data_IF_197448818175
#
_entry.id   IF_197448818175
#
_cell.length_a   1.000
_cell.length_b   1.000
_cell.length_c   1.000
_cell.angle_alpha   90.00
_cell.angle_beta   90.00
_cell.angle_gamma   90.00
#
_symmetry.space_group_name_H-M   'P 1'
#
loop_
_entity.id
_entity.type
_entity.pdbx_description
1 polymer ?
#
# COMPACT_ATOMS: atom_id res chain seq x y z
N UNK A 1 -4.06 -43.64 73.09
CA UNK A 1 -5.36 -42.98 72.55
C UNK A 1 -5.30 -41.82 72.73
N UNK A 2 -4.62 -41.31 72.10
CA UNK A 2 -4.78 -39.12 71.70
C UNK A 2 -4.20 -38.99 70.94
N UNK A 3 -5.11 -38.42 69.55
CA UNK A 3 -4.72 -37.91 68.15
C UNK A 3 -4.19 -36.34 68.24
N UNK A 4 -3.99 -35.96 66.87
CA UNK A 4 -3.85 -34.66 65.99
C UNK A 4 -2.85 -33.43 67.43
N UNK A 5 -2.12 -33.13 66.31
CA UNK A 5 -2.20 -31.82 65.93
C UNK A 5 -0.76 -31.22 65.07
N UNK A 6 -0.45 -31.92 63.76
CA UNK A 6 0.72 -31.41 63.04
C UNK A 6 0.27 -30.75 61.88
N UNK A 7 0.64 -29.29 62.46
CA UNK A 7 0.49 -27.75 61.20
C UNK A 7 1.39 -27.95 60.00
N UNK A 8 0.44 -28.29 58.81
CA UNK A 8 0.88 -27.86 57.37
C UNK A 8 0.72 -27.10 57.46
N UNK A 9 1.38 -25.71 57.30
CA UNK A 9 1.62 -24.61 56.66
C UNK A 9 1.20 -24.88 55.35
N UNK A 10 -0.15 -24.66 54.72
CA UNK A 10 -0.14 -24.63 53.03
C UNK A 10 0.25 -23.64 52.22
N UNK A 11 1.37 -23.17 52.00
CA UNK A 11 1.85 -22.08 51.34
C UNK A 11 1.28 -22.46 49.88
N UNK A 12 0.18 -21.26 49.61
CA UNK A 12 -0.79 -21.05 48.55
C UNK A 12 0.41 -20.19 48.10
N UNK A 13 1.45 -20.95 47.15
CA UNK A 13 1.58 -20.07 45.70
C UNK A 13 0.46 -19.82 45.19
N UNK A 14 -0.09 -18.50 45.22
CA UNK A 14 -0.81 -17.79 44.30
C UNK A 14 0.14 -17.20 43.67
N UNK A 15 -0.10 -18.39 42.19
CA UNK A 15 -0.04 -17.32 40.99
C UNK A 15 -0.83 -16.35 40.36
N UNK A 16 0.05 -15.49 40.56
CA UNK A 16 -0.49 -14.08 40.06
C UNK A 16 -0.16 -14.26 38.43
N UNK A 17 -1.73 -14.53 37.97
CA UNK A 17 -1.63 -14.40 36.77
C UNK A 17 -1.73 -12.57 36.41
N UNK A 18 -0.38 -12.65 35.60
CA UNK A 18 0.09 -11.56 35.06
C UNK A 18 -0.72 -11.23 33.84
N UNK A 19 -1.78 -10.85 33.96
CA UNK A 19 -2.76 -10.20 32.54
C UNK A 19 -1.50 -9.49 31.57
N UNK A 20 -0.91 -10.04 30.76
CA UNK A 20 -0.41 -9.17 29.69
C UNK A 20 -1.06 -7.56 29.38
N UNK A 21 -0.47 -6.49 29.52
CA UNK A 21 -1.30 -5.79 29.01
C UNK A 21 -0.63 -4.79 28.27
N UNK A 22 -1.15 -4.63 27.23
CA UNK A 22 -0.54 -3.62 25.86
C UNK A 22 -0.42 -2.22 26.46
N UNK A 23 0.28 -1.30 25.61
CA UNK A 23 0.37 0.18 26.12
C UNK A 23 0.45 1.06 25.08
N UNK A 24 -0.99 1.72 25.11
CA UNK A 24 -0.88 2.59 24.06
C UNK A 24 -0.51 4.18 24.65
N UNK A 25 0.94 4.55 24.11
CA UNK A 25 1.19 6.34 24.24
C UNK A 25 0.78 7.03 23.27
N UNK A 26 -0.07 8.24 23.75
CA UNK A 26 -0.97 9.28 22.94
C UNK A 26 0.27 10.46 23.44
N UNK A 27 0.47 11.28 22.58
CA UNK A 27 1.08 12.03 22.03
C UNK A 27 0.25 13.08 21.31
N UNK A 28 0.21 14.16 21.76
CA UNK A 28 0.01 15.66 21.31
C UNK A 28 1.13 16.08 20.61
N UNK A 29 1.29 16.01 19.37
CA UNK A 29 2.40 17.02 18.80
C UNK A 29 1.66 18.32 17.93
N UNK A 30 -0.14 18.89 18.57
CA UNK A 30 -0.61 19.91 17.98
C UNK A 30 0.42 20.98 18.98
N UNK A 31 -0.15 22.31 18.66
CA UNK A 31 0.42 23.61 19.26
C UNK A 31 -1.11 23.72 19.99
N UNK A 32 -1.83 23.25 20.03
CA UNK A 32 -3.30 23.62 21.16
C UNK A 32 -3.51 22.09 22.29
N UNK A 33 -4.12 22.30 23.36
CA UNK A 33 -4.66 21.27 24.32
C UNK A 33 -5.49 20.46 23.54
N UNK A 34 -5.07 19.35 23.96
CA UNK A 34 -6.07 18.49 22.80
C UNK A 34 -6.40 17.31 24.54
N UNK A 35 -8.42 17.52 24.35
CA UNK A 35 -8.77 16.43 25.39
C UNK A 35 -9.04 15.07 24.44
N UNK A 36 -8.22 13.95 25.47
CA UNK A 36 -8.47 12.40 24.63
C UNK A 36 -9.92 12.07 25.20
N UNK A 37 -10.71 11.69 23.98
CA UNK A 37 -11.58 10.12 24.52
C UNK A 37 -11.33 9.01 24.24
N UNK A 38 -11.72 8.33 25.30
CA UNK A 38 -11.87 6.70 24.82
C UNK A 38 -13.23 6.10 25.12
N UNK A 39 -13.24 5.25 24.30
CA UNK A 39 -13.89 4.13 24.49
C UNK A 39 -13.86 2.90 24.30
N UNK A 40 -14.17 1.97 24.89
CA UNK A 40 -13.70 0.65 24.43
C UNK A 40 -14.91 -0.72 25.33
N UNK A 41 -14.77 -1.79 25.37
CA UNK A 41 -14.79 -3.02 26.10
C UNK A 41 -13.48 -3.75 26.27
N UNK A 42 -13.02 -4.35 27.36
CA UNK A 42 -14.39 -4.27 28.86
C UNK A 42 -13.99 -3.05 29.62
N UNK A 43 -13.31 -2.47 29.29
CA UNK A 43 -12.96 -0.98 30.45
C UNK A 43 -12.67 0.27 29.20
N UNK A 44 -13.16 1.34 29.54
CA UNK A 44 -13.19 2.48 29.28
C UNK A 44 -11.72 2.81 29.99
N UNK A 45 -10.58 2.98 29.53
CA UNK A 45 -9.38 3.23 29.95
C UNK A 45 -9.58 4.71 30.46
N UNK A 46 -8.49 5.16 31.30
CA UNK A 46 -8.63 6.73 32.35
C UNK A 46 -10.05 6.86 32.44
N UNK A 47 -11.18 6.57 32.68
CA UNK A 47 -12.52 6.58 32.62
C UNK A 47 -13.18 7.01 31.79
N UNK A 48 -12.96 6.91 30.39
CA UNK A 48 -13.19 7.54 29.27
C UNK A 48 -12.67 8.92 28.63
N UNK A 49 -11.63 9.08 29.09
CA UNK A 49 -10.61 10.37 28.82
C UNK A 49 -9.25 10.80 29.53
N UNK A 50 -9.07 11.65 29.42
CA UNK A 50 -7.69 12.85 29.23
C UNK A 50 -7.61 13.88 28.73
N UNK A 51 -6.51 14.88 29.59
CA UNK A 51 -6.17 16.05 28.64
C UNK A 51 -4.33 15.89 28.50
N UNK A 52 -4.20 16.21 27.28
CA UNK A 52 -2.57 16.58 26.66
C UNK A 52 -2.21 17.83 26.36
N UNK A 53 -1.43 18.64 26.84
CA UNK A 53 -0.98 19.82 26.94
C UNK A 53 -0.17 19.61 25.59
N UNK A 54 0.05 20.90 24.72
CA UNK A 54 1.21 20.69 23.30
C UNK A 54 2.75 20.00 23.85
N UNK A 55 2.80 19.61 23.36
CA UNK A 55 4.04 18.12 23.51
C UNK A 55 3.72 17.62 24.82
N UNK A 56 2.48 17.16 25.38
CA UNK A 56 2.93 16.36 26.57
C UNK A 56 2.45 14.56 25.88
N UNK A 57 3.01 13.75 26.04
CA UNK A 57 2.36 12.04 26.23
C UNK A 57 2.14 11.92 27.51
N UNK A 58 0.93 10.49 27.06
CA UNK A 58 0.43 9.71 28.10
C UNK A 58 0.49 8.33 27.52
N UNK A 59 0.93 7.59 28.49
CA UNK A 59 0.97 5.70 27.89
C UNK A 59 -0.48 5.81 29.10
N UNK A 60 -1.25 4.52 28.28
CA UNK A 60 -2.59 3.98 28.91
C UNK A 60 -2.35 2.82 28.74
N UNK A 61 -2.27 1.94 29.72
CA UNK A 61 -2.64 0.30 30.21
C UNK A 61 -3.46 -0.34 29.01
N UNK A 62 -3.81 -0.91 28.09
CA UNK A 62 -5.16 -1.62 28.24
C UNK A 62 -5.03 -3.16 28.29
N UNK A 63 -6.33 -3.57 28.56
CA UNK A 63 -5.74 -5.48 28.72
C UNK A 63 -5.92 -6.14 27.45
N UNK A 64 -5.12 -7.13 27.37
CA UNK A 64 -5.08 -8.37 26.05
C UNK A 64 -6.82 -8.41 25.58
N UNK A 65 -7.46 -8.49 24.24
CA UNK A 65 -8.68 -8.62 24.49
C UNK A 65 -9.43 -7.34 24.20
N UNK A 66 -8.87 -6.30 24.12
CA UNK A 66 -9.31 -4.85 24.13
C UNK A 66 -9.74 -4.26 22.87
N UNK A 67 -11.38 -4.07 22.72
CA UNK A 67 -11.66 -3.49 21.59
C UNK A 67 -12.42 -1.91 21.62
N UNK A 68 -11.34 -0.94 20.98
CA UNK A 68 -12.45 0.46 21.57
C UNK A 68 -11.33 1.26 20.50
N UNK A 69 -11.65 2.77 20.95
CA UNK A 69 -11.21 3.60 19.96
C UNK A 69 -10.95 5.06 21.04
N UNK A 70 -9.92 5.79 20.09
CA UNK A 70 -9.33 6.95 20.72
C UNK A 70 -9.78 7.84 19.59
N UNK A 71 -10.02 9.22 20.64
CA UNK A 71 -10.25 10.35 19.82
C UNK A 71 -9.49 11.62 20.74
N UNK A 72 -9.12 13.02 19.90
CA UNK A 72 -9.23 14.18 20.46
C UNK A 72 -10.31 14.94 20.37
N UNK A 73 -10.54 15.73 21.21
CA UNK A 73 -11.42 17.02 21.65
C UNK A 73 -10.68 18.17 21.19
N UNK A 74 -10.92 19.05 20.48
CA UNK A 74 -10.60 20.63 20.34
C UNK A 74 -11.28 21.44 20.71
N UNK A 75 -10.54 23.25 21.34
CA UNK A 75 -11.52 24.13 21.52
C UNK A 75 -12.64 24.07 22.47
N UNK A 76 -11.98 22.92 23.50
CA UNK A 76 -12.99 22.57 24.92
C UNK A 76 -12.44 23.75 25.85
N UNK A 77 -13.57 23.88 26.79
CA UNK A 77 -14.05 24.62 28.19
C UNK A 77 -12.67 23.86 29.20
N UNK A 78 -12.73 24.14 30.17
CA UNK A 78 -11.21 24.52 31.28
C UNK A 78 -11.80 22.64 32.19
N UNK A 79 -13.24 22.53 31.87
CA UNK A 79 -13.83 21.03 32.41
C UNK A 79 -13.51 20.21 31.62
N UNK A 80 -13.23 20.43 30.06
CA UNK A 80 -13.69 19.68 29.32
C UNK A 80 -15.44 19.00 28.86
N UNK A 81 -16.10 19.61 29.53
CA UNK A 81 -17.77 19.66 29.50
C UNK A 81 -17.97 20.01 28.11
N UNK A 82 -17.77 20.91 27.21
CA UNK A 82 -18.02 21.36 25.66
C UNK A 82 -16.93 21.78 24.99
N UNK A 83 -16.81 21.03 23.87
CA UNK A 83 -15.98 21.22 22.76
C UNK A 83 -16.44 21.44 21.61
N UNK A 84 -15.28 22.12 20.76
CA UNK A 84 -15.64 22.20 19.26
C UNK A 84 -15.49 21.47 18.83
N UNK A 85 -15.12 20.07 18.82
CA UNK A 85 -15.28 19.61 17.92
C UNK A 85 -14.98 17.88 18.78
N UNK A 86 -15.19 16.56 18.18
CA UNK A 86 -15.26 15.52 19.23
C UNK A 86 -16.17 15.47 20.48
N UNK A 87 -16.76 16.34 20.72
CA UNK A 87 -17.60 16.46 22.10
C UNK A 87 -17.87 15.40 22.21
N UNK A 88 -17.81 15.43 23.90
CA UNK A 88 -19.19 13.92 24.28
C UNK A 88 -20.03 14.30 25.37
N UNK A 89 -20.08 15.31 25.51
CA UNK A 89 -21.34 16.03 26.08
C UNK A 89 -21.10 15.57 27.87
N UNK A 90 -19.58 15.41 28.22
CA UNK A 90 -19.62 15.36 29.63
C UNK A 90 -18.78 16.27 29.98
N UNK A 91 -17.58 15.31 30.24
CA UNK A 91 -15.85 16.08 30.67
C UNK A 91 -15.14 15.77 30.31
N UNK A 92 -13.99 15.93 31.07
CA UNK A 92 -12.70 15.33 30.73
C UNK A 92 -12.82 13.67 30.31
N UNK A 93 -13.90 13.16 31.29
CA UNK A 93 -13.60 11.79 31.24
C UNK A 93 -15.37 11.63 30.83
N UNK A 94 -15.28 10.96 29.41
CA UNK A 94 -16.65 10.53 28.44
C UNK A 94 -17.22 9.87 29.59
N UNK A 95 -17.13 8.79 30.28
CA UNK A 95 -17.96 8.04 30.89
C UNK A 95 -18.51 6.80 30.06
N UNK A 96 -18.03 6.30 28.74
CA UNK A 96 -19.02 5.55 28.39
C UNK A 96 -19.44 6.35 26.55
N UNK A 97 -19.57 7.54 26.84
CA UNK A 97 -20.14 7.97 25.70
C UNK A 97 -19.26 8.28 24.84
N UNK A 98 -19.33 7.95 23.38
CA UNK A 98 -18.62 7.85 22.29
C UNK A 98 -18.63 10.02 22.01
N UNK A 99 -17.75 9.76 21.23
CA UNK A 99 -17.20 11.37 20.63
C UNK A 99 -18.54 11.77 19.55
N UNK A 100 -19.37 12.80 19.49
CA UNK A 100 -19.90 13.10 18.88
C UNK A 100 -18.99 13.76 17.19
N UNK A 101 -19.88 13.08 16.14
CA UNK A 101 -19.11 13.15 14.99
C UNK A 101 -19.12 14.40 14.30
N UNK A 102 -18.70 15.56 13.52
CA UNK A 102 -17.68 14.97 12.85
C UNK A 102 -16.27 14.37 13.72
N UNK A 103 -15.72 13.26 13.99
CA UNK A 103 -14.09 13.06 15.16
C UNK A 103 -13.31 11.92 14.01
N UNK A 104 -11.53 12.52 13.88
CA UNK A 104 -11.01 11.60 13.37
C UNK A 104 -10.50 10.01 14.52
N UNK A 105 -10.41 9.06 14.29
CA UNK A 105 -10.91 8.15 15.22
C UNK A 105 -9.54 6.96 14.85
N UNK A 106 -9.01 6.48 16.48
CA UNK A 106 -8.15 5.41 16.36
C UNK A 106 -8.59 4.59 16.62
N UNK A 107 -8.93 3.37 15.88
CA UNK A 107 -9.55 2.18 16.19
C UNK A 107 -8.22 0.74 16.46
N UNK A 108 -8.91 0.48 17.44
CA UNK A 108 -7.87 -0.82 17.96
C UNK A 108 -8.47 -2.12 19.00
N UNK A 109 -8.18 -3.42 17.93
CA UNK A 109 -8.74 -4.61 18.28
C UNK A 109 -7.11 -5.14 19.03
N UNK A 110 -7.03 -5.51 20.36
CA UNK A 110 -5.76 -6.54 20.65
C UNK A 110 -6.40 -7.53 20.92
N UNK A 111 -5.43 -8.61 20.38
CA UNK A 111 -5.38 -9.98 20.40
C UNK A 111 -6.74 -11.11 20.45
N UNK A 112 -7.44 -9.85 18.67
CA UNK A 112 -8.56 -10.16 18.17
C UNK A 112 -7.93 -12.03 17.46
N UNK A 113 -8.66 -12.52 16.33
CA UNK A 113 -8.55 -13.73 15.54
C UNK A 113 -6.64 -14.42 15.53
N UNK A 114 -6.62 -15.33 16.70
CA UNK A 114 -5.24 -16.09 16.46
C UNK A 114 -4.04 -15.11 16.73
N UNK A 115 -4.53 -13.88 17.69
CA UNK A 115 -3.60 -13.16 18.94
C UNK A 115 -2.91 -12.25 18.11
N UNK A 116 -3.61 -11.72 16.69
CA UNK A 116 -3.70 -10.62 16.13
C UNK A 116 -4.05 -9.47 16.72
N UNK A 117 -3.38 -8.23 16.58
CA UNK A 117 -3.93 -7.21 17.58
C UNK A 117 -4.40 -6.78 15.94
N UNK A 118 -5.57 -5.50 15.34
CA UNK A 118 -5.98 -4.99 14.36
C UNK A 118 -5.94 -3.60 14.82
N UNK A 119 -5.76 -2.31 13.80
CA UNK A 119 -5.49 -1.15 14.29
C UNK A 119 -5.97 -0.07 13.00
N UNK A 120 -6.42 1.04 12.52
CA UNK A 120 -6.65 1.98 11.90
C UNK A 120 -6.73 3.03 12.64
N UNK A 121 -6.43 3.68 11.69
CA UNK A 121 -7.05 5.54 11.76
C UNK A 121 -8.11 5.39 10.69
N UNK A 122 -9.51 6.12 11.23
CA UNK A 122 -11.24 6.23 10.63
C UNK A 122 -11.52 7.15 10.49
N UNK A 123 -11.79 7.71 9.38
CA UNK A 123 -12.55 9.20 9.02
C UNK A 123 -13.81 8.85 8.22
N UNK A 124 -14.11 7.60 8.65
CA UNK A 124 -16.10 7.22 8.98
C UNK A 124 -16.49 7.99 9.55
N UNK A 125 -16.15 8.33 10.37
CA UNK A 125 -17.29 9.35 11.34
C UNK A 125 -16.98 10.64 11.06
N UNK A 126 -16.21 11.35 9.93
CA UNK A 126 -15.42 12.41 9.98
C UNK A 126 -14.15 12.68 10.34
N UNK A 127 -13.81 13.98 9.95
CA UNK A 127 -12.69 14.68 10.71
C UNK A 127 -12.81 15.71 11.32
N UNK A 128 -11.75 16.09 12.30
CA UNK A 128 -11.28 17.25 13.15
C UNK A 128 -9.85 17.12 12.64
N UNK A 129 -8.97 16.25 13.17
CA UNK A 129 -7.77 16.96 13.42
C UNK A 129 -6.63 15.57 12.91
N UNK A 130 -5.73 16.16 12.56
CA UNK A 130 -4.62 14.91 11.75
C UNK A 130 -3.96 13.75 13.30
N UNK A 131 -4.17 12.75 12.42
CA UNK A 131 -4.05 11.57 13.92
C UNK A 131 -3.04 10.14 13.02
N UNK A 132 -2.32 10.47 13.70
CA UNK A 132 -1.64 8.47 13.16
C UNK A 132 -1.44 7.72 14.23
N UNK A 133 -1.14 6.71 14.14
CA UNK A 133 -0.80 5.68 14.55
C UNK A 133 -0.01 4.52 14.43
N UNK A 134 1.12 3.77 15.32
CA UNK A 134 2.10 2.73 14.77
C UNK A 134 2.77 1.95 16.12
N UNK A 135 2.88 0.73 15.74
CA UNK A 135 3.48 0.12 16.97
C UNK A 135 4.66 0.21 17.51
N UNK A 136 5.18 0.60 18.74
CA UNK A 136 6.71 1.20 19.45
C UNK A 136 7.36 0.00 19.69
N UNK A 137 6.86 -1.61 19.77
CA UNK A 137 7.39 -2.76 19.35
C UNK A 137 7.65 -3.74 19.00
N UNK A 138 8.56 -3.96 17.70
CA UNK A 138 8.22 -5.50 17.18
C UNK A 138 9.50 -6.20 17.49
N UNK A 139 9.05 -7.78 17.12
CA UNK A 139 9.96 -9.02 17.31
C UNK A 139 9.48 -10.18 16.34
N UNK A 140 8.03 -9.75 15.52
CA UNK A 140 8.11 -10.43 14.89
C UNK A 140 8.34 -11.28 13.40
N UNK A 141 7.41 -11.62 12.61
CA UNK A 141 7.89 -11.82 11.15
C UNK A 141 6.18 -11.88 10.92
N UNK A 142 5.66 -11.55 9.76
CA UNK A 142 4.91 -11.76 8.40
C UNK A 142 3.58 -11.14 9.44
N UNK A 143 3.38 -9.88 9.90
CA UNK A 143 2.17 -8.91 10.34
C UNK A 143 2.12 -8.03 9.87
N UNK A 144 1.20 -7.51 9.31
CA UNK A 144 1.09 -6.03 8.81
C UNK A 144 1.22 -4.74 9.68
N UNK A 145 2.40 -4.41 9.92
CA UNK A 145 2.85 -3.70 10.61
C UNK A 145 3.19 -2.23 10.02
N UNK A 146 2.31 -1.05 9.95
CA UNK A 146 2.58 -0.02 9.35
C UNK A 146 1.85 1.24 10.12
N UNK A 147 2.20 2.38 9.72
CA UNK A 147 1.63 3.86 10.60
C UNK A 147 0.07 4.33 9.56
N UNK A 148 -0.97 3.83 10.21
CA UNK A 148 -2.26 4.50 10.27
C UNK A 148 -2.42 5.52 9.94
N UNK A 149 -2.55 6.76 9.52
CA UNK A 149 -2.79 8.09 9.50
C UNK A 149 -3.92 8.83 8.10
N UNK A 150 -3.63 10.02 8.83
CA UNK A 150 -4.53 11.33 8.41
C UNK A 150 -3.33 12.49 8.75
N UNK A 151 -2.28 12.57 8.15
CA UNK A 151 -1.31 13.57 8.85
C UNK A 151 -1.66 14.89 8.10
N UNK A 152 -2.60 15.15 6.63
CA UNK A 152 -3.13 16.04 5.96
C UNK A 152 -4.09 17.06 7.00
N UNK A 153 -4.43 18.25 6.98
CA UNK A 153 -5.44 19.18 7.56
C UNK A 153 -6.37 19.01 6.84
N UNK A 154 -7.17 18.05 7.06
CA UNK A 154 -8.45 18.15 6.23
C UNK A 154 -9.63 19.17 6.21
N UNK A 155 -9.26 20.12 7.02
CA UNK A 155 -10.58 21.42 6.88
C UNK A 155 -10.18 22.52 5.67
N UNK A 156 -8.72 22.20 5.41
CA UNK A 156 -8.63 23.00 4.67
C UNK A 156 -9.19 22.94 3.42
N UNK A 157 -9.29 21.66 2.86
CA UNK A 157 -9.73 21.34 1.92
C UNK A 157 -11.36 20.79 2.19
N UNK A 158 -11.99 20.27 3.12
CA UNK A 158 -13.33 20.19 3.15
C UNK A 158 -14.34 20.77 2.17
N UNK A 159 -15.30 20.14 1.59
CA UNK A 159 -16.62 20.65 0.78
C UNK A 159 -17.40 21.39 1.69
N UNK A 160 -17.57 22.71 0.69
CA UNK A 160 -18.61 23.99 1.83
C UNK A 160 -19.67 22.98 2.30
N UNK A 161 -20.24 22.19 2.11
CA UNK A 161 -21.72 21.40 2.74
C UNK A 161 -21.30 20.43 3.50
N UNK A 162 -19.85 19.85 3.65
CA UNK A 162 -19.64 18.81 4.95
C UNK A 162 -18.60 19.87 5.80
N UNK A 163 -18.58 20.96 5.78
CA UNK A 163 -17.61 22.31 6.58
C UNK A 163 -18.53 21.95 7.57
N UNK A 164 -17.71 22.13 9.06
CA UNK A 164 -18.05 22.15 10.52
C UNK A 164 -17.58 23.88 10.54
N UNK A 165 -18.05 25.12 10.48
CA UNK A 165 -17.64 26.05 9.93
C UNK A 165 -17.54 26.99 11.80
N UNK A 166 -16.60 27.61 12.57
CA UNK A 166 -16.65 28.12 13.71
C UNK A 166 -15.25 29.09 13.97
N UNK A 167 -16.14 30.56 13.76
CA UNK A 167 -15.16 31.84 13.92
C UNK A 167 -14.53 32.25 12.50
N UNK A 168 -15.75 31.94 11.67
CA UNK A 168 -15.35 31.87 10.01
C UNK A 168 -14.25 31.01 9.46
N UNK A 169 -13.95 29.90 10.47
CA UNK A 169 -12.54 28.79 10.05
C UNK A 169 -13.88 27.52 10.21
N UNK A 170 -13.25 26.72 9.05
CA UNK A 170 -13.93 25.56 9.31
C UNK A 170 -12.79 24.15 9.97
N UNK A 171 -13.49 24.04 11.22
CA UNK A 171 -12.89 23.87 12.35
C UNK A 171 -12.82 22.01 12.65
N UNK A 172 -13.65 21.43 11.73
CA UNK A 172 -13.73 19.94 11.46
C UNK A 172 -14.58 19.54 9.88
N UNK A 173 -14.90 18.78 9.35
CA UNK A 173 -14.97 17.97 8.34
C UNK A 173 -16.01 16.87 8.40
N UNK A 174 -17.62 16.86 7.95
CA UNK A 174 -18.17 15.81 8.38
C UNK A 174 -18.15 15.13 7.18
N UNK A 175 -18.36 13.37 7.54
CA UNK A 175 -18.23 12.30 6.18
C UNK A 175 -19.09 12.51 5.79
N UNK A 176 -19.79 12.25 4.22
CA UNK A 176 -20.62 12.43 3.86
C UNK A 176 -22.25 11.50 4.44
N UNK A 177 -21.78 10.30 5.22
CA UNK A 177 -22.86 9.86 5.62
C UNK A 177 -23.29 10.51 7.23
N UNK A 178 -22.39 11.25 8.25
CA UNK A 178 -22.55 12.13 8.94
C UNK A 178 -23.49 13.41 8.36
N UNK A 179 -23.11 13.58 7.19
CA UNK A 179 -23.98 15.10 6.86
C UNK A 179 -25.05 14.64 5.78
N UNK A 180 -25.01 13.73 5.71
CA UNK A 180 -26.15 13.72 4.21
C UNK A 180 -27.16 13.05 4.55
N UNK A 181 -26.58 11.58 5.01
CA UNK A 181 -27.38 10.18 6.13
C UNK A 181 -28.35 9.15 5.30
N UNK A 182 -27.88 9.14 3.69
CA UNK A 182 -28.26 8.47 3.15
C UNK A 182 -27.99 6.89 3.34
N UNK A 183 -28.66 6.28 2.53
CA UNK A 183 -28.02 4.47 2.54
C UNK A 183 -26.78 4.35 1.66
N UNK A 184 -26.71 5.04 1.27
CA UNK A 184 -25.65 5.05 0.19
C UNK A 184 -24.45 5.37 0.71
N UNK A 185 -23.98 6.54 1.08
CA UNK A 185 -22.95 7.37 1.62
C UNK A 185 -23.11 6.64 3.17
N UNK A 186 -23.83 6.13 3.63
CA UNK A 186 -23.66 5.17 5.22
C UNK A 186 -23.56 3.86 5.17
N UNK A 187 -23.65 3.16 3.86
CA UNK A 187 -23.35 1.89 3.15
C UNK A 187 -24.77 1.09 3.83
N UNK A 188 -25.80 0.83 3.91
CA UNK A 188 -26.66 0.89 4.37
C UNK A 188 -27.46 -0.01 3.61
N UNK A 189 -28.55 -0.97 4.16
CA UNK A 189 -30.19 -1.32 3.34
C UNK A 189 -29.68 -2.19 2.17
N UNK A 190 -30.26 -1.56 0.86
CA UNK A 190 -29.32 -1.92 -0.32
C UNK A 190 -28.16 -2.00 -0.50
N UNK A 191 -26.84 -1.08 0.33
CA UNK A 191 -25.63 -1.10 -0.22
C UNK A 191 -24.81 -1.38 1.28
N UNK A 192 -25.47 -2.41 2.51
CA UNK A 192 -25.00 -2.74 2.99
C UNK A 192 -23.58 -3.98 2.90
N UNK A 193 -23.44 -3.96 1.47
CA UNK A 193 -22.41 -4.95 1.60
C UNK A 193 -21.17 -4.59 0.62
N UNK A 194 -20.02 -4.74 0.87
CA UNK A 194 -18.93 -3.66 0.01
C UNK A 194 -18.82 -3.96 -1.29
N UNK A 195 -19.16 -4.92 -1.89
CA UNK A 195 -19.96 -4.96 -3.23
C UNK A 195 -21.02 -3.79 -3.97
N UNK A 196 -21.62 -3.52 -2.78
CA UNK A 196 -22.70 -2.42 -3.01
C UNK A 196 -22.80 -1.61 -2.92
N UNK A 197 -21.73 -0.92 -1.99
CA UNK A 197 -21.25 0.37 -1.77
C UNK A 197 -19.70 0.91 -1.92
N UNK A 198 -19.69 1.03 -3.60
CA UNK A 198 -18.21 1.42 -3.38
C UNK A 198 -17.90 2.69 -2.98
N UNK A 199 -16.39 2.65 -3.38
CA UNK A 199 -16.72 4.50 -3.36
C UNK A 199 -16.93 5.45 -3.97
N UNK A 200 -16.97 6.75 -3.22
CA UNK A 200 -17.83 7.84 -4.16
C UNK A 200 -17.30 8.94 -3.77
N UNK A 201 -17.83 10.22 -3.98
CA UNK A 201 -16.91 11.38 -4.67
C UNK A 201 -16.18 11.96 -3.16
N UNK A 202 -16.87 11.82 -2.07
CA UNK A 202 -16.58 12.42 -0.65
C UNK A 202 -15.51 11.60 -0.01
N UNK A 203 -15.88 10.03 -0.76
CA UNK A 203 -15.00 9.32 0.18
C UNK A 203 -13.42 9.17 -0.25
N UNK A 204 -13.47 9.02 -1.89
CA UNK A 204 -12.44 9.63 -2.65
C UNK A 204 -11.61 10.55 -1.95
N UNK A 205 -12.34 12.10 -2.07
CA UNK A 205 -11.55 13.16 -1.57
C UNK A 205 -11.00 12.33 -0.44
N UNK A 206 -11.40 12.49 0.75
CA UNK A 206 -10.67 11.65 2.17
C UNK A 206 -9.45 10.94 2.00
N UNK A 207 -9.89 9.75 1.12
CA UNK A 207 -9.01 8.87 0.67
C UNK A 207 -7.47 9.44 0.25
N UNK A 208 -8.03 10.47 -1.08
CA UNK A 208 -6.54 10.98 -1.44
C UNK A 208 -5.58 11.46 -0.46
N UNK A 209 -6.84 12.41 0.37
CA UNK A 209 -5.73 13.34 1.45
C UNK A 209 -5.27 12.46 2.27
N UNK A 210 -5.82 11.40 2.69
CA UNK A 210 -4.99 10.40 4.01
C UNK A 210 -5.48 8.79 3.74
N UNK A 211 -4.14 8.78 2.87
CA UNK A 211 -4.19 6.96 2.01
C UNK A 211 -3.85 6.06 2.59
N UNK A 212 -3.47 6.31 3.96
CA UNK A 212 -3.25 5.44 4.77
C UNK A 212 -4.92 5.27 6.55
N UNK A 213 -5.94 5.77 5.58
CA UNK A 213 -6.97 5.97 7.04
C UNK A 213 -8.55 5.34 6.03
N UNK A 214 -9.13 5.02 6.89
CA UNK A 214 -10.64 4.37 6.53
C UNK A 214 -11.18 5.76 5.90
N UNK A 215 -11.76 5.97 4.78
CA UNK A 215 -12.52 7.31 4.37
C UNK A 215 -14.04 6.90 4.40
N UNK A 216 -14.35 5.47 4.27
CA UNK A 216 -15.50 5.00 4.73
C UNK A 216 -16.03 4.11 5.17
N UNK A 217 -17.05 3.38 5.66
CA UNK A 217 -17.25 2.18 5.68
C UNK A 217 -16.65 0.74 5.60
N UNK A 218 -16.65 0.32 3.94
CA UNK A 218 -16.24 -0.67 3.66
C UNK A 218 -14.68 0.13 2.33
N UNK A 219 -14.29 0.73 3.41
CA UNK A 219 -12.86 1.43 2.46
C UNK A 219 -12.10 0.27 2.86
N UNK A 220 -11.12 0.04 1.67
CA UNK A 220 -10.08 -1.27 0.90
C UNK A 220 -9.21 -1.61 2.64
N UNK A 221 -8.37 -2.90 2.52
CA UNK A 221 -7.94 -3.45 3.24
C UNK A 221 -6.42 -2.88 3.58
N UNK A 222 -6.45 -1.88 2.87
CA UNK A 222 -4.99 -0.94 2.65
C UNK A 222 -4.68 -0.10 4.00
N UNK A 223 -5.76 0.11 4.93
CA UNK A 223 -6.29 1.03 6.12
C UNK A 223 -6.45 0.00 6.75
N UNK A 224 -6.78 -1.41 7.47
CA UNK A 224 -6.56 -1.95 8.26
C UNK A 224 -4.74 -2.83 8.27
N UNK A 225 -4.23 -2.07 9.25
CA UNK A 225 -3.03 -2.76 10.16
C UNK A 225 -3.06 -3.86 11.64
N UNK A 226 -2.34 -4.62 10.97
CA UNK A 226 -1.91 -6.14 11.89
C UNK A 226 -1.15 -6.74 13.02
N UNK A 227 -1.14 -6.59 13.87
CA UNK A 227 0.27 -7.60 14.98
C UNK A 227 0.17 -8.70 15.24
N UNK A 228 0.59 -9.72 14.99
CA UNK A 228 0.92 -10.93 15.97
C UNK A 228 2.14 -11.44 16.51
N UNK A 229 1.41 -12.20 18.06
CA UNK A 229 2.39 -12.54 18.69
C UNK A 229 3.57 -13.81 18.15
N UNK A 230 5.13 -13.15 18.52
CA UNK A 230 5.62 -14.25 18.29
C UNK A 230 6.28 -15.12 19.21
N UNK A 231 6.08 -16.47 19.26
CA UNK A 231 6.52 -17.64 20.27
C UNK A 231 8.14 -17.87 19.44
N UNK A 232 8.73 -16.95 20.28
CA UNK A 232 10.51 -17.45 19.99
C UNK A 232 10.60 -18.50 20.82
N UNK A 233 11.15 -19.53 20.14
CA UNK A 233 11.87 -20.45 21.04
C UNK A 233 13.63 -20.06 20.75
N UNK A 234 13.96 -20.11 21.98
CA UNK A 234 15.52 -19.51 22.06
C UNK A 234 16.36 -20.08 21.62
N UNK A 235 17.61 -20.04 20.59
CA UNK A 235 18.29 -20.09 20.04
C UNK A 235 19.19 -19.19 19.22
N UNK A 236 19.99 -18.58 19.89
CA UNK A 236 21.31 -17.92 19.85
C UNK A 236 21.10 -16.60 18.71
N UNK A 237 21.68 -15.30 19.40
CA UNK A 237 22.19 -14.28 18.57
C UNK A 237 22.39 -13.85 17.27
N UNK A 238 22.38 -14.10 15.93
CA UNK A 238 23.35 -12.99 14.93
C UNK A 238 22.65 -12.08 15.04
N UNK A 239 23.82 -11.05 14.91
CA UNK A 239 23.12 -9.44 14.46
C UNK A 239 22.87 -9.86 12.91
N UNK A 240 21.76 -9.64 12.43
CA UNK A 240 21.19 -9.92 10.89
C UNK A 240 20.75 -8.00 10.98
N UNK A 241 21.84 -7.37 10.33
CA UNK A 241 21.06 -6.05 9.45
C UNK A 241 20.69 -6.71 8.50
N UNK A 242 18.81 -6.70 9.02
CA UNK A 242 17.69 -6.87 8.12
C UNK A 242 17.76 -5.56 7.27
N UNK A 243 17.80 -5.51 5.93
CA UNK A 243 17.69 -5.03 5.02
C UNK A 243 16.14 -4.30 4.94
N UNK A 244 15.38 -3.91 4.90
CA UNK A 244 14.38 -3.38 4.50
C UNK A 244 13.93 -3.01 3.04
N UNK A 245 13.83 -4.19 2.02
CA UNK A 245 13.93 -4.34 0.87
C UNK A 245 13.26 -5.52 0.31
N UNK A 246 12.98 -5.54 -1.15
CA UNK A 246 11.90 -6.01 -1.85
C UNK A 246 13.37 -7.42 -2.79
N UNK A 247 12.92 -8.67 -2.64
CA UNK A 247 13.38 -9.61 -3.60
C UNK A 247 12.51 -9.57 -5.16
N UNK A 248 13.02 -9.53 -6.20
CA UNK A 248 13.12 -9.56 -7.43
C UNK A 248 13.45 -10.40 -8.00
N UNK A 249 12.88 -11.85 -7.71
CA UNK A 249 12.97 -13.24 -8.84
C UNK A 249 13.19 -12.42 -10.18
N UNK A 250 13.87 -13.12 -10.89
CA UNK A 250 14.41 -12.86 -12.22
C UNK A 250 14.34 -14.27 -12.90
N UNK A 251 13.30 -14.83 -13.85
CA UNK A 251 13.15 -16.03 -14.19
C UNK A 251 13.36 -15.94 -15.58
N UNK A 252 14.55 -16.71 -16.05
CA UNK A 252 14.41 -16.74 -17.77
C UNK A 252 13.85 -18.50 -18.05
N UNK A 253 12.56 -18.51 -18.82
CA UNK A 253 12.06 -19.48 -19.34
C UNK A 253 12.14 -19.56 -20.46
N UNK A 254 13.23 -18.50 -21.48
CA UNK A 254 13.23 -18.94 -22.95
C UNK A 254 13.93 -19.58 -22.88
N UNK A 255 14.15 -20.52 -24.22
CA UNK A 255 15.05 -21.75 -24.74
C UNK A 255 16.56 -21.17 -25.28
N UNK A 256 16.91 -19.43 -24.75
CA UNK A 256 17.77 -18.74 -25.14
C UNK A 256 17.97 -18.07 -23.89
N UNK A 257 19.98 -17.35 -24.16
CA UNK A 257 20.69 -17.15 -22.95
C UNK A 257 19.49 -15.31 -23.03
N UNK A 258 18.87 -14.54 -21.88
CA UNK A 258 18.42 -13.31 -21.84
C UNK A 258 19.42 -12.48 -21.48
N UNK A 259 19.59 -11.28 -21.86
CA UNK A 259 20.38 -10.75 -20.80
C UNK A 259 19.41 -9.32 -20.44
N UNK A 260 19.39 -9.16 -18.69
CA UNK A 260 18.82 -8.79 -18.58
C UNK A 260 19.28 -7.05 -18.30
N UNK A 261 18.84 -6.08 -18.32
CA UNK A 261 18.82 -4.90 -18.08
C UNK A 261 17.83 -4.70 -17.14
N UNK A 262 18.26 -3.67 -15.98
CA UNK A 262 17.56 -3.03 -14.91
C UNK A 262 18.39 -1.56 -14.85
N UNK A 263 17.06 -0.55 -14.52
CA UNK A 263 17.35 0.95 -14.47
C UNK A 263 16.77 1.28 -13.28
N UNK A 264 17.10 1.89 -11.96
CA UNK A 264 15.92 3.12 -11.29
C UNK A 264 16.46 3.81 -10.24
N UNK A 265 15.81 3.87 -9.16
CA UNK A 265 16.17 5.18 -8.45
C UNK A 265 15.97 4.49 -6.92
N UNK A 266 16.65 4.55 -6.08
CA UNK A 266 17.94 5.53 -5.88
C UNK A 266 19.13 4.70 -6.53
N UNK A 267 19.21 3.31 -6.86
CA UNK A 267 20.05 2.94 -7.10
C UNK A 267 19.82 2.58 -8.71
N UNK A 268 20.69 1.63 -9.31
CA UNK A 268 20.65 0.72 -10.51
C UNK A 268 20.91 -1.15 -10.19
N UNK A 269 20.22 -1.70 -9.64
CA UNK A 269 20.52 -3.08 -9.00
C UNK A 269 21.81 -3.36 -9.88
N UNK A 270 22.25 -4.73 -9.64
CA UNK A 270 23.65 -4.92 -10.60
C UNK A 270 23.93 -4.53 -11.79
N UNK A 271 24.76 -3.20 -11.28
CA UNK A 271 25.32 -2.20 -11.83
C UNK A 271 24.38 -2.01 -13.18
N UNK A 272 23.20 -1.88 -13.27
CA UNK A 272 22.62 -2.15 -14.60
C UNK A 272 21.71 -3.38 -15.14
N UNK A 273 22.59 -4.66 -15.09
CA UNK A 273 22.16 -5.45 -15.85
C UNK A 273 22.72 -6.90 -15.42
N UNK A 274 22.78 -7.84 -15.69
CA UNK A 274 22.91 -9.11 -15.75
C UNK A 274 22.97 -10.26 -16.43
N UNK A 275 23.32 -11.35 -16.61
CA UNK A 275 22.83 -12.45 -17.66
C UNK A 275 22.53 -14.08 -16.98
N UNK A 276 21.30 -14.48 -17.60
CA UNK A 276 20.24 -15.34 -17.47
C UNK A 276 20.64 -16.54 -18.41
N UNK A 277 21.15 -17.34 -18.20
CA UNK A 277 21.15 -18.72 -19.48
C UNK A 277 19.39 -19.72 -19.46
N UNK A 278 19.69 -20.39 -19.65
CA UNK A 278 18.30 -21.11 -20.31
C UNK A 278 17.70 -21.21 -18.98
N UNK A 279 16.61 -21.44 -18.19
CA UNK A 279 16.46 -22.33 -17.65
C UNK A 279 16.65 -21.51 -15.80
N UNK A 280 17.42 -20.47 -16.15
CA UNK A 280 18.27 -19.87 -14.86
C UNK A 280 17.40 -18.78 -14.46
N UNK A 281 17.79 -18.67 -12.76
CA UNK A 281 16.90 -17.63 -11.99
C UNK A 281 17.94 -16.96 -11.24
N UNK A 282 17.77 -15.69 -11.50
CA UNK A 282 18.33 -14.59 -10.07
C UNK A 282 17.58 -13.56 -9.44
N UNK A 283 18.01 -13.31 -8.40
CA UNK A 283 17.17 -12.71 -7.28
C UNK A 283 17.83 -11.90 -7.01
N UNK A 284 17.55 -10.51 -7.54
CA UNK A 284 18.18 -8.89 -7.46
C UNK A 284 17.32 -8.44 -5.94
N UNK A 285 18.23 -7.89 -5.06
CA UNK A 285 17.60 -6.93 -4.00
C UNK A 285 17.19 -5.57 -4.05
N UNK A 286 16.29 -4.96 -3.94
CA UNK A 286 16.26 -3.39 -3.93
C UNK A 286 15.70 -3.04 -2.73
N UNK A 287 16.02 -1.36 -2.26
CA UNK A 287 15.33 -0.90 -1.33
C UNK A 287 14.25 -0.57 -1.21
N UNK A 288 13.10 -0.72 -0.57
CA UNK A 288 11.86 0.24 -0.42
C UNK A 288 11.73 1.48 -0.85
N UNK A 289 10.82 1.56 -1.56
CA UNK A 289 10.97 2.42 -2.10
C UNK A 289 11.51 2.95 -3.88
N UNK A 290 12.04 1.81 -4.34
CA UNK A 290 12.71 1.88 -5.16
C UNK A 290 11.36 1.71 -6.39
N UNK A 291 11.89 2.56 -6.96
CA UNK A 291 11.51 2.78 -8.87
C UNK A 291 11.93 2.44 -9.82
N UNK A 292 11.81 1.30 -10.49
CA UNK A 292 12.60 1.60 -12.31
C UNK A 292 11.95 0.31 -12.50
N UNK A 293 12.85 -0.50 -13.53
CA UNK A 293 12.38 -1.69 -14.30
C UNK A 293 13.21 -2.27 -14.90
N UNK A 294 12.73 -3.29 -15.42
CA UNK A 294 13.65 -4.83 -16.37
C UNK A 294 13.12 -4.93 -17.48
N UNK A 295 14.35 -5.02 -18.34
CA UNK A 295 13.79 -5.68 -19.51
C UNK A 295 14.79 -6.84 -19.78
N UNK A 296 14.47 -7.78 -20.99
CA UNK A 296 15.41 -8.39 -21.64
C UNK A 296 15.81 -8.38 -23.09
N UNK A 297 16.96 -8.44 -23.01
CA UNK A 297 18.39 -8.35 -24.67
C UNK A 297 18.23 -9.58 -24.82
N UNK A 298 18.38 -9.77 -25.96
CA UNK A 298 18.32 -10.82 -27.15
C UNK A 298 19.05 -10.81 -28.57
N UNK A 299 19.64 -11.85 -28.36
CA UNK A 299 20.67 -11.72 -29.75
C UNK A 299 21.77 -11.32 -29.76
N UNK A 300 22.65 -10.89 -28.39
CA UNK A 300 23.60 -10.20 -27.47
C UNK A 300 24.60 -11.17 -28.12
N UNK A 301 26.01 -10.08 -28.52
CA UNK A 301 27.55 -10.84 -28.48
C UNK A 301 27.38 -11.23 -27.11
N UNK A 302 28.76 -12.02 -27.19
CA UNK A 302 29.19 -12.58 -25.87
C UNK A 302 29.36 -11.82 -24.68
N UNK A 303 29.76 -10.51 -25.05
CA UNK A 303 30.53 -9.27 -23.77
C UNK A 303 28.57 -8.86 -23.29
N UNK A 304 27.50 -9.09 -24.07
CA UNK A 304 26.14 -8.12 -24.34
C UNK A 304 26.63 -6.15 -24.33
N UNK A 305 27.72 -6.10 -25.23
CA UNK A 305 27.58 -4.69 -25.96
C UNK A 305 27.06 -4.68 -27.02
N UNK A 306 26.62 -5.92 -27.52
CA UNK A 306 25.51 -5.15 -29.24
C UNK A 306 24.49 -6.66 -29.34
N UNK A 307 23.14 -6.00 -28.91
CA UNK A 307 22.10 -7.15 -28.96
C UNK A 307 21.27 -6.44 -29.85
N UNK A 308 20.77 -7.47 -30.28
CA UNK A 308 19.42 -7.51 -31.45
C UNK A 308 17.86 -6.66 -31.01
N UNK A 309 17.70 -6.55 -29.71
CA UNK A 309 16.48 -6.52 -29.64
C UNK A 309 17.08 -5.81 -28.09
N UNK A 310 16.64 -4.45 -27.48
CA UNK A 310 16.05 -3.77 -26.10
C UNK A 310 18.02 -3.58 -25.49
N UNK A 311 19.18 -3.42 -26.55
CA UNK A 311 19.84 -3.03 -26.28
C UNK A 311 20.56 -2.22 -25.79
N UNK A 312 21.74 -2.09 -24.82
CA UNK A 312 21.74 -0.49 -24.16
C UNK A 312 22.87 0.08 -24.21
N UNK A 313 23.66 -0.39 -25.52
CA UNK A 313 24.96 0.28 -26.03
C UNK A 313 25.91 0.50 -25.16
N UNK A 314 26.17 -0.53 -24.40
CA UNK A 314 26.80 -0.71 -23.30
C UNK A 314 28.03 -1.74 -23.28
N UNK A 315 27.01 -3.16 -22.43
CA UNK A 315 28.11 -4.24 -22.32
C UNK A 315 26.85 -4.90 -21.29
N UNK A 316 27.17 -6.34 -20.70
CA UNK A 316 26.18 -7.00 -19.09
C UNK A 316 25.57 -5.68 -18.52
N UNK A 317 26.19 -4.86 -18.05
CA UNK A 317 26.00 -3.99 -16.92
C UNK A 317 25.42 -2.39 -17.63
N UNK A 318 24.37 -2.17 -17.68
CA UNK A 318 24.08 -0.90 -18.81
C UNK A 318 24.12 0.35 -18.14
N UNK A 319 24.42 0.33 -16.20
CA UNK A 319 25.24 1.61 -15.94
C UNK A 319 24.46 2.68 -15.95
N UNK A 320 22.94 2.70 -15.74
CA UNK A 320 22.10 3.63 -15.61
C UNK A 320 21.53 4.02 -17.47
N UNK A 321 22.06 3.30 -18.02
CA UNK A 321 21.44 3.44 -19.55
C UNK A 321 19.85 2.40 -19.62
N UNK A 322 18.43 3.03 -20.32
CA UNK A 322 17.78 2.40 -20.79
C UNK A 322 17.92 1.66 -21.72
N UNK A 323 17.27 0.56 -21.98
CA UNK A 323 17.29 -0.21 -23.39
C UNK A 323 16.69 0.41 -24.50
N UNK A 324 17.20 0.29 -25.79
CA UNK A 324 17.05 0.89 -26.68
C UNK A 324 15.48 0.51 -27.10
N UNK A 325 14.49 0.58 -27.68
CA UNK A 325 13.35 0.37 -28.01
C UNK A 325 13.30 -0.68 -29.00
N UNK A 326 12.70 -1.52 -29.70
CA UNK A 326 11.41 -1.72 -29.05
C UNK A 326 12.14 -2.76 -27.70
N UNK A 327 11.20 -2.50 -26.37
CA UNK A 327 11.79 -3.81 -25.27
C UNK A 327 10.36 -4.18 -24.45
N UNK A 328 9.92 -4.84 -24.33
CA UNK A 328 9.00 -4.98 -23.30
C UNK A 328 9.82 -5.03 -22.12
N UNK A 329 8.96 -4.08 -21.63
CA UNK A 329 9.42 -3.60 -20.11
C UNK A 329 8.80 -4.40 -18.66
N UNK A 330 9.47 -4.34 -17.72
CA UNK A 330 8.57 -4.52 -15.96
C UNK A 330 8.61 -3.46 -15.45
N UNK A 331 8.09 -3.18 -15.00
CA UNK A 331 7.66 -1.73 -14.23
C UNK A 331 7.27 -1.54 -12.46
N UNK A 332 8.07 -0.94 -12.22
CA UNK A 332 7.61 -1.48 -10.38
C UNK A 332 8.25 0.09 -10.21
N UNK A 333 7.20 0.66 -8.88
CA UNK A 333 7.27 1.39 -7.70
C UNK A 333 7.07 1.00 -6.12
N UNK A 334 8.12 0.46 -5.99
CA UNK A 334 7.47 -0.11 -4.41
C UNK A 334 6.98 1.21 -3.44
N UNK A 335 6.43 1.06 -2.86
CA UNK A 335 6.01 1.71 -1.20
C UNK A 335 5.58 3.29 -1.79
N UNK A 336 5.07 3.17 -2.76
CA UNK A 336 3.85 4.65 -2.86
C UNK A 336 2.83 4.60 -2.15
N UNK A 337 3.31 5.43 -1.09
CA UNK A 337 2.40 5.61 0.34
C UNK A 337 1.79 3.90 0.88
N UNK A 338 2.51 3.06 0.82
CA UNK A 338 2.23 1.79 1.29
C UNK A 338 1.94 0.71 0.10
N UNK A 339 1.57 1.24 -1.15
CA UNK A 339 1.15 0.45 -2.42
C UNK A 339 2.20 0.42 -3.25
N UNK A 340 2.92 -0.77 -3.53
CA UNK A 340 3.16 -1.12 -5.12
C UNK A 340 2.37 -0.84 -6.12
N UNK A 341 3.24 -0.34 -6.95
CA UNK A 341 2.20 0.08 -8.69
C UNK A 341 3.31 -0.72 -9.36
N UNK A 342 2.91 -1.66 -10.04
CA UNK A 342 3.53 -2.44 -11.11
C UNK A 342 3.20 -2.76 -12.71
N UNK A 343 3.75 -3.58 -13.45
CA UNK A 343 2.72 -3.70 -14.66
C UNK A 343 3.58 -4.06 -15.88
N UNK A 344 3.37 -4.91 -16.78
CA UNK A 344 4.30 -5.18 -17.70
C UNK A 344 3.92 -3.99 -18.54
N UNK A 345 4.74 -3.34 -19.80
CA UNK A 345 4.81 -2.33 -20.44
C UNK A 345 5.30 -2.38 -21.75
N UNK A 346 4.13 -2.22 -22.93
CA UNK A 346 4.94 -2.35 -24.28
C UNK A 346 4.52 -0.96 -24.91
N UNK A 347 4.62 0.26 -24.45
CA UNK A 347 4.68 1.32 -24.52
C UNK A 347 5.79 1.98 -25.29
N UNK A 348 7.01 1.11 -24.74
CA UNK A 348 8.52 0.98 -25.67
C UNK A 348 8.21 0.10 -26.60
N UNK A 349 7.29 -0.50 -27.34
CA UNK A 349 7.26 -2.17 -27.82
C UNK A 349 7.18 -3.21 -27.30
N UNK A 350 7.78 -3.94 -28.32
CA UNK A 350 7.78 -5.87 -27.74
C UNK A 350 8.92 -6.41 -28.17
N UNK A 351 9.53 -7.08 -27.76
CA UNK A 351 10.61 -8.15 -28.12
C UNK A 351 10.81 -9.68 -27.67
N UNK A 352 9.95 -9.38 -26.75
CA UNK A 352 10.06 -10.92 -25.89
C UNK A 352 8.78 -11.07 -25.00
N UNK A 353 8.28 -11.85 -24.64
CA UNK A 353 6.99 -12.23 -23.71
C UNK A 353 7.49 -12.46 -22.37
N UNK A 354 6.58 -11.60 -21.09
CA UNK A 354 7.37 -11.26 -19.90
C UNK A 354 5.95 -11.12 -19.08
N UNK A 355 6.17 -11.58 -18.37
CA UNK A 355 5.24 -11.78 -16.77
C UNK A 355 5.76 -11.04 -15.30
N UNK A 356 4.39 -10.43 -14.95
CA UNK A 356 5.49 -9.74 -13.06
C UNK A 356 4.02 -10.09 -12.23
N UNK A 357 4.53 -10.91 -11.14
CA UNK A 357 3.41 -11.33 -10.38
C UNK A 357 4.39 -10.99 -8.50
N UNK A 358 3.05 -10.59 -7.87
CA UNK A 358 3.93 -10.70 -6.75
C UNK A 358 4.29 -12.17 -6.12
N UNK A 359 5.23 -12.71 -5.58
CA UNK A 359 5.38 -14.45 -5.11
C UNK A 359 4.49 -14.46 -3.92
N UNK A 360 4.39 -13.16 -2.67
CA UNK A 360 3.97 -13.28 -1.36
C UNK A 360 2.54 -13.34 -1.29
N UNK A 361 1.79 -12.64 -2.41
CA UNK A 361 0.13 -12.66 -2.45
C UNK A 361 -0.36 -13.23 -3.61
N UNK A 362 -1.58 -13.89 -3.53
CA UNK A 362 -2.50 -14.00 -4.76
C UNK A 362 -3.67 -13.48 -4.77
N UNK A 363 -3.75 -12.56 -5.45
CA UNK A 363 -5.48 -11.58 -5.55
C UNK A 363 -5.75 -11.60 -6.98
N UNK A 364 -6.63 -11.30 -7.45
CA UNK A 364 -7.57 -11.27 -8.12
C UNK A 364 -7.99 -9.49 -9.17
N UNK A 365 -8.22 -9.57 -10.09
CA UNK A 365 -8.37 -8.72 -11.10
C UNK A 365 -6.81 -7.99 -11.45
N UNK A 366 -7.19 -6.91 -10.99
CA UNK A 366 -5.75 -5.72 -11.12
C UNK A 366 -4.87 -5.70 -9.59
N UNK A 367 -5.41 -6.42 -8.81
CA UNK A 367 -4.90 -6.65 -7.02
C UNK A 367 -3.49 -7.49 -6.77
N UNK A 368 -2.91 -7.33 -6.75
CA UNK A 368 -1.85 -8.40 -6.55
C UNK A 368 -1.86 -9.73 -7.44
N UNK A 369 -2.34 -9.70 -8.21
CA UNK A 369 -2.40 -10.31 -9.04
C UNK A 369 -0.60 -10.62 -10.62
N UNK A 370 -1.13 -11.43 -11.81
CA UNK A 370 -0.07 -11.25 -12.48
C UNK A 370 0.04 -9.96 -14.01
N UNK A 371 0.47 -9.04 -13.98
CA UNK A 371 0.55 -8.63 -15.40
C UNK A 371 1.15 -9.16 -16.11
N UNK A 372 0.58 -9.24 -17.75
CA UNK A 372 1.88 -9.83 -18.40
C UNK A 372 1.57 -9.80 -19.84
N UNK A 373 1.97 -9.99 -20.89
CA UNK A 373 2.03 -9.96 -22.61
C UNK A 373 2.94 -11.39 -22.38
N UNK A 374 1.92 -12.32 -22.46
CA UNK A 374 2.14 -13.93 -22.49
C UNK A 374 2.49 -14.37 -24.12
N UNK A 375 1.52 -13.15 -24.99
CA UNK A 375 1.58 -13.64 -26.08
C UNK A 375 2.73 -13.38 -26.78
N UNK A 376 3.25 -14.26 -28.46
CA UNK A 376 4.52 -13.54 -29.34
C UNK A 376 3.57 -12.40 -30.33
N UNK A 377 3.60 -11.28 -29.07
CA UNK A 377 3.52 -10.28 -30.70
C UNK A 377 4.15 -9.77 -31.72
N UNK A 378 5.65 -10.55 -32.04
CA UNK A 378 6.09 -10.88 -33.07
C UNK A 378 5.82 -11.37 -34.38
N UNK A 379 4.96 -12.34 -34.11
CA UNK A 379 4.33 -13.35 -35.04
C UNK A 379 3.18 -12.74 -35.77
N UNK A 380 2.53 -11.67 -35.44
CA UNK A 380 1.30 -10.61 -36.17
C UNK A 380 1.60 -8.98 -35.85
N UNK A 381 3.01 -8.76 -35.45
CA UNK A 381 2.96 -7.01 -35.83
C UNK A 381 3.03 -6.94 -37.20
N UNK A 382 2.38 -5.75 -36.74
CA UNK A 382 2.36 -5.15 -38.60
C UNK A 382 4.00 -5.04 -38.95
N UNK A 383 3.96 -5.27 -40.31
CA UNK A 383 5.07 -4.79 -41.06
C UNK A 383 6.22 -3.54 -41.25
N UNK A 384 5.11 -2.76 -41.03
CA UNK A 384 5.42 -1.38 -40.68
C UNK A 384 6.27 -1.08 -39.61
N UNK A 385 5.87 -1.21 -38.67
CA UNK A 385 6.29 -1.75 -37.02
C UNK A 385 7.60 -2.90 -36.42
N UNK A 386 7.62 -3.91 -37.26
CA UNK A 386 8.74 -4.66 -37.19
C UNK A 386 10.01 -4.72 -37.49
N UNK A 387 10.35 -5.20 -36.59
CA UNK A 387 12.22 -5.50 -36.54
C UNK A 387 12.62 -6.55 -36.99
N UNK A 388 13.70 -6.64 -37.80
CA UNK A 388 13.67 -7.89 -38.59
C UNK A 388 14.69 -8.12 -38.63
N UNK A 389 15.54 -9.69 -38.58
CA UNK A 389 16.62 -10.05 -38.27
C UNK A 389 16.81 -11.47 -39.13
N UNK A 390 17.48 -11.28 -40.00
CA UNK A 390 17.97 -13.16 -40.46
C UNK A 390 16.16 -13.41 -41.25
N UNK A 391 15.98 -12.78 -41.80
CA UNK A 391 14.43 -12.99 -42.36
C UNK A 391 13.27 -12.98 -41.33
N UNK A 392 13.23 -12.77 -40.04
CA UNK A 392 12.05 -13.06 -38.85
C UNK A 392 12.15 -11.87 -38.49
N UNK A 393 10.97 -11.65 -37.77
CA UNK A 393 10.61 -10.48 -36.46
C UNK A 393 11.02 -10.75 -35.62
N UNK A 394 11.71 -9.73 -35.17
CA UNK A 394 12.73 -10.16 -33.40
C UNK A 394 12.15 -9.29 -32.59
N UNK A 395 11.55 -8.22 -33.03
CA UNK A 395 10.74 -7.10 -32.11
C UNK A 395 9.41 -6.51 -33.00
N UNK A 396 8.99 -6.33 -32.27
CA UNK A 396 7.40 -5.08 -32.76
C UNK A 396 7.66 -3.41 -31.90
N UNK A 397 8.14 -2.68 -32.98
CA UNK A 397 8.14 -1.28 -32.46
C UNK A 397 6.24 -1.12 -31.65
N UNK A 398 5.89 -0.02 -30.72
CA UNK A 398 4.83 0.92 -30.41
C UNK A 398 4.99 2.00 -31.98
N UNK A 399 3.31 2.41 -31.78
CA UNK A 399 3.64 3.32 -33.16
C UNK A 399 4.38 4.79 -32.57
N UNK A 400 4.60 4.79 -31.32
CA UNK A 400 4.96 5.88 -30.83
C UNK A 400 7.00 5.78 -31.50
N UNK A 401 7.51 4.72 -31.13
CA UNK A 401 8.69 4.03 -31.52
C UNK A 401 8.81 4.57 -33.19
N UNK A 402 8.10 3.95 -33.73
CA UNK A 402 8.34 4.50 -35.06
C UNK A 402 7.84 5.40 -35.85
N UNK A 403 6.79 5.28 -35.76
CA UNK A 403 5.83 6.70 -36.27
C UNK A 403 6.23 7.88 -35.71
N UNK A 404 6.45 7.97 -34.08
CA UNK A 404 7.14 9.57 -33.37
C UNK A 404 5.87 10.55 -33.74
N UNK A 405 4.45 10.34 -34.20
CA UNK A 405 3.77 11.64 -33.90
C UNK A 405 3.12 11.82 -32.69
N UNK A 406 2.61 13.30 -32.40
CA UNK A 406 2.51 13.50 -31.50
C UNK A 406 0.71 12.67 -30.62
N UNK A 407 0.09 12.15 -31.66
CA UNK A 407 -0.89 11.58 -31.57
C UNK A 407 -0.77 10.01 -31.01
N UNK A 408 1.04 9.25 -31.10
CA UNK A 408 1.05 8.30 -31.17
C UNK A 408 1.97 8.12 -29.63
N UNK A 409 2.11 9.39 -29.79
CA UNK A 409 3.15 9.29 -28.35
C UNK A 409 2.37 10.10 -27.47
N UNK A 410 1.21 10.42 -27.32
CA UNK A 410 0.31 11.31 -26.38
C UNK A 410 1.60 12.36 -26.41
N UNK A 411 1.65 13.69 -27.22
CA UNK A 411 2.31 14.71 -27.20
C UNK A 411 1.10 16.03 -27.30
N UNK A 412 1.58 17.30 -26.66
CA UNK A 412 0.69 18.38 -27.61
C UNK A 412 -0.50 18.38 -27.17
N UNK A 413 -0.87 18.35 -27.82
CA UNK A 413 -2.48 18.43 -28.13
C UNK A 413 -3.32 17.14 -27.50
N UNK A 414 -2.30 16.03 -27.73
CA UNK A 414 -2.69 14.97 -26.88
C UNK A 414 -1.61 14.50 -25.62
N UNK A 415 -1.78 15.58 -25.16
CA UNK A 415 -1.01 15.26 -24.13
C UNK A 415 -1.83 15.04 -22.82
N UNK A 416 -3.20 14.68 -22.46
CA UNK A 416 -4.00 14.69 -21.49
C UNK A 416 -4.98 12.99 -21.73
N UNK A 417 -5.33 12.46 -20.74
CA UNK A 417 -5.79 10.84 -21.26
C UNK A 417 -7.24 10.97 -22.13
N UNK A 418 -7.97 12.38 -22.00
CA UNK A 418 -9.37 12.43 -22.51
C UNK A 418 -9.10 12.56 -23.75
N UNK A 419 -7.69 13.52 -24.43
CA UNK A 419 -7.46 13.76 -25.77
C UNK A 419 -6.38 12.44 -26.55
N UNK A 420 -6.06 11.81 -26.10
CA UNK A 420 -4.88 10.24 -26.50
C UNK A 420 -5.47 8.91 -25.85
N UNK A 421 -7.05 8.96 -26.98
CA UNK A 421 -8.11 7.79 -27.09
C UNK A 421 -6.91 6.42 -27.27
N UNK A 422 -7.50 5.34 -27.44
CA UNK A 422 -6.64 4.17 -27.95
C UNK A 422 -6.41 4.31 -29.41
N UNK A 423 -5.62 4.14 -30.24
CA UNK A 423 -5.70 3.90 -31.71
C UNK A 423 -5.40 2.61 -32.27
N UNK A 424 -5.29 2.31 -33.12
CA UNK A 424 -5.19 1.25 -34.00
C UNK A 424 -4.36 -0.07 -33.57
N UNK A 425 -2.93 0.89 -33.55
CA UNK A 425 -1.74 -0.53 -32.92
C UNK A 425 -1.46 -0.22 -31.36
N UNK A 426 -2.38 0.80 -30.85
CA UNK A 426 -2.73 0.31 -29.01
C UNK A 426 -3.47 -0.56 -29.10
N UNK A 427 -4.85 -0.35 -29.70
CA UNK A 427 -5.44 -1.68 -29.84
C UNK A 427 -4.78 -2.69 -29.90
N UNK A 428 -4.52 -3.11 -30.49
CA UNK A 428 -3.87 -4.67 -31.31
C UNK A 428 -3.27 -5.02 -30.33
N UNK A 429 -2.08 -3.67 -29.59
CA UNK A 429 -1.22 -4.72 -28.61
C UNK A 429 -1.75 -5.03 -27.28
N UNK A 430 -3.00 -4.23 -26.80
CA UNK A 430 -4.05 -4.84 -25.90
C UNK A 430 -4.76 -5.73 -26.25
N UNK A 431 -5.30 -5.77 -27.16
CA UNK A 431 -6.00 -7.24 -27.67
C UNK A 431 -5.34 -8.43 -27.17
N UNK A 432 -3.82 -8.57 -27.91
CA UNK A 432 -2.99 -9.69 -27.48
C UNK A 432 -2.96 -9.78 -26.16
N UNK A 433 -2.46 -8.60 -25.70
CA UNK A 433 -1.96 -8.68 -23.99
C UNK A 433 -3.01 -7.40 -23.41
N UNK A 434 -3.71 -7.86 -22.86
CA UNK A 434 -4.99 -7.35 -21.96
C UNK A 434 -4.12 -7.27 -20.70
N UNK A 435 -3.60 -7.56 -20.01
CA UNK A 435 -3.07 -7.87 -18.56
C UNK A 435 -1.20 -6.77 -18.76
N UNK A 436 -1.67 -5.89 -20.05
CA UNK A 436 -0.20 -5.15 -20.13
C UNK A 436 -0.23 -3.94 -20.47
N UNK A 437 -0.12 -2.62 -20.59
CA UNK A 437 0.04 -1.26 -20.31
C UNK A 437 0.53 -1.43 -22.10
N UNK A 438 -0.49 -1.49 -23.27
CA UNK A 438 -0.32 -0.71 -24.68
C UNK A 438 -0.25 0.82 -25.21
N UNK A 439 -0.09 1.60 -24.50
CA UNK A 439 0.50 3.03 -24.85
C UNK A 439 0.08 3.89 -23.21
N UNK A 440 0.94 4.81 -23.54
CA UNK A 440 1.27 5.99 -22.46
C UNK A 440 0.19 6.44 -21.00
N UNK A 441 -1.60 6.40 -21.93
CA UNK A 441 -2.70 6.38 -21.14
C UNK A 441 -3.37 5.57 -21.13
N UNK A 442 -2.91 3.91 -20.79
CA UNK A 442 -3.62 2.65 -20.97
C UNK A 442 -4.75 3.08 -19.99
N UNK A 443 -5.83 2.69 -19.91
CA UNK A 443 -7.13 2.50 -18.90
C UNK A 443 -5.76 1.48 -17.26
N UNK A 444 -7.15 2.01 -16.26
CA UNK A 444 -6.66 1.00 -15.30
C UNK A 444 -6.54 -0.28 -15.40
N UNK A 445 -6.70 -1.00 -16.40
CA UNK A 445 -6.75 -2.73 -16.31
C UNK A 445 -4.93 -2.65 -16.46
N UNK A 446 -4.13 -1.50 -17.00
CA UNK A 446 -3.21 -2.06 -16.95
C UNK A 446 -1.77 -1.55 -15.83
N UNK A 447 -2.79 -1.01 -14.38
CA UNK A 447 -1.82 -0.65 -13.76
C UNK A 447 -2.46 -1.72 -12.06
N UNK A 448 -1.62 -2.89 -11.84
CA UNK A 448 -1.38 -3.40 -11.58
C UNK A 448 -1.28 -2.85 -9.88
N UNK A 449 -1.08 -3.36 -8.47
CA UNK A 449 -1.35 -3.01 -6.89
C UNK A 449 -1.03 -3.54 -6.00
N UNK A 450 -0.21 -3.94 -5.86
CA UNK A 450 -0.16 -4.83 -3.80
C UNK A 450 0.63 -4.01 -3.17
N UNK A 451 -0.20 -4.69 -1.74
CA UNK A 451 0.66 -4.12 -0.64
C UNK A 451 2.35 -4.27 -0.92
N UNK A 452 3.08 -3.44 -0.13
CA UNK A 452 4.46 -2.94 -0.20
C UNK A 452 4.93 -4.13 0.70
N UNK A 453 4.39 -3.61 2.03
CA UNK A 453 5.18 -4.28 2.93
C UNK A 453 5.30 -5.96 2.83
N UNK A 454 6.52 -6.99 2.33
CA UNK A 454 6.50 -8.00 2.41
C UNK A 454 6.53 -8.70 1.38
N UNK A 455 6.13 -7.52 0.28
CA UNK A 455 6.06 -7.78 -1.43
C UNK A 455 7.47 -8.46 -1.67
N UNK A 456 7.71 -9.86 -2.47
CA UNK A 456 8.59 -9.92 -3.08
C UNK A 456 7.82 -10.11 -4.56
N UNK A 457 9.10 -9.92 -5.92
CA UNK A 457 8.15 -10.22 -7.35
C UNK A 457 8.91 -11.33 -7.86
N UNK A 458 8.14 -11.76 -8.97
CA UNK A 458 8.67 -12.50 -9.74
C UNK A 458 8.17 -12.12 -11.31
N UNK A 459 9.58 -11.88 -11.94
CA UNK A 459 9.39 -11.40 -13.40
C UNK A 459 9.93 -12.36 -13.75
N UNK A 460 9.03 -13.14 -15.33
CA UNK A 460 9.38 -13.94 -15.80
C UNK A 460 9.19 -13.79 -17.22
N UNK A 461 10.49 -14.29 -17.67
CA UNK A 461 10.29 -14.20 -19.32
C UNK A 461 9.98 -15.56 -19.85
N UNK A 462 9.62 -15.61 -21.12
CA UNK A 462 8.56 -16.51 -21.94
C UNK A 462 7.85 -17.19 -21.12
N UNK A 463 6.58 -16.55 -20.15
CA UNK A 463 5.78 -17.46 -18.92
C UNK A 463 4.95 -18.71 -19.17
N UNK A 464 5.01 -19.21 -20.58
CA UNK A 464 4.52 -20.15 -21.24
C UNK A 464 5.31 -21.10 -21.55
N UNK A 465 6.76 -21.13 -21.96
CA UNK A 465 7.30 -21.80 -22.27
C UNK A 465 7.53 -23.62 -21.66
#
# INVERSE_FOLDING_TARGET
>A
MNNIMGHFLAMAVGLAMVSSAHQVTVENNCQETVWVGTLGQPVNPEGGGFVLNPSESKTVEVVDGWIGRFWGRTGCNQDGASCATGDCARGTQCGGAGGVPPASLAEITFDANAGMDFYDISLVDGYNLPMSMEPTTYQGQGYKCGRAGCDKDLNDSCPGELAVVKDGRTVACNSACNKLNTDEFCCRGAFGTPDRCPPFHYSQLFKTACPAAYSYAYDDQSSTFTLGRAFVTVMGLAIITVCCGHDITVDNRCQQTVWVGTLGRPTNPENGGFVLGAGESKTVQVDNGWSGRFWGRTGCNQDGASCATGDCARGTQCGGAGGIPPATLAEITFDAAGTDFYDISLVDGYNLPMAMEPTTYQGQGYRCSRAGCNQDLNAFCPGELAVVKDGRTVACNSACNKLNTDQFCCRGAFGTPDRCPPFYYSQLFKTACPAAYSYAYDDQSSTFTCQSQGSNYRITFCPNN
#
